data_IF_515287726238
#
_entry.id   IF_515287726238
#
_cell.length_a   1.000
_cell.length_b   1.000
_cell.length_c   1.000
_cell.angle_alpha   90.00
_cell.angle_beta   90.00
_cell.angle_gamma   90.00
#
_symmetry.space_group_name_H-M   'P 1'
#
loop_
_entity.id
_entity.type
_entity.pdbx_description
1 polymer ?
#
# COMPACT_ATOMS: atom_id res chain seq x y z
N UNK A 1 -13.25 49.28 -8.57
CA UNK A 1 -12.43 47.79 -8.24
C UNK A 1 -12.20 47.63 -6.68
N UNK A 2 -12.99 46.86 -6.57
CA UNK A 2 -12.80 46.86 -4.19
C UNK A 2 -11.50 46.52 -4.48
N UNK A 3 -10.58 47.30 -4.04
CA UNK A 3 -9.53 46.43 -3.43
C UNK A 3 -9.52 46.30 -1.73
N UNK A 4 -9.99 44.87 -1.98
CA UNK A 4 -10.40 43.86 -0.66
C UNK A 4 -9.13 44.26 0.41
N UNK A 5 -8.69 44.78 1.42
CA UNK A 5 -7.96 45.10 2.59
C UNK A 5 -7.55 43.54 3.52
N UNK A 6 -7.11 42.99 2.94
CA UNK A 6 -7.04 41.57 3.67
C UNK A 6 -6.17 41.75 4.97
N UNK A 7 -6.85 41.49 6.07
CA UNK A 7 -6.29 41.56 7.38
C UNK A 7 -4.66 40.56 7.33
N UNK A 8 -4.16 41.25 8.02
CA UNK A 8 -2.46 40.66 7.82
C UNK A 8 -1.92 39.30 8.47
N UNK A 9 -2.99 39.23 8.95
CA UNK A 9 -3.70 38.01 10.30
C UNK A 9 -4.09 36.84 8.86
N UNK A 10 -5.04 37.01 8.18
CA UNK A 10 -5.65 36.59 7.15
C UNK A 10 -4.46 36.08 5.72
N UNK A 11 -3.54 37.04 5.44
CA UNK A 11 -2.21 36.70 4.61
C UNK A 11 -2.20 35.48 5.09
N UNK A 12 -0.96 35.70 6.42
CA UNK A 12 -0.42 34.44 7.03
C UNK A 12 -1.40 33.56 6.78
N UNK A 13 -2.30 33.33 7.62
CA UNK A 13 -2.97 31.70 7.78
C UNK A 13 -3.31 31.53 5.86
N UNK A 14 -3.39 32.35 4.75
CA UNK A 14 -3.24 31.49 3.39
C UNK A 14 -1.83 31.01 3.60
N UNK A 15 -0.90 31.61 3.94
CA UNK A 15 0.36 30.93 3.26
C UNK A 15 1.23 30.18 3.77
N UNK A 16 0.42 29.85 5.05
CA UNK A 16 0.99 28.95 5.79
C UNK A 16 0.09 27.71 5.36
N UNK A 17 -1.47 27.73 4.74
CA UNK A 17 -1.99 26.58 3.99
C UNK A 17 -1.04 26.33 2.66
N UNK A 18 -0.43 27.01 1.85
CA UNK A 18 -0.31 26.89 0.87
C UNK A 18 1.07 26.57 0.96
N UNK A 19 2.27 26.25 1.80
CA UNK A 19 3.43 25.59 2.51
C UNK A 19 3.06 24.46 2.95
N UNK A 20 1.57 24.42 3.53
CA UNK A 20 1.51 23.13 3.87
C UNK A 20 1.23 22.25 2.95
N UNK A 21 0.24 22.56 1.85
CA UNK A 21 -0.29 21.72 1.14
C UNK A 21 0.99 21.14 -0.03
N UNK A 22 1.69 22.47 -0.32
CA UNK A 22 2.85 22.14 -1.49
C UNK A 22 3.95 21.01 -0.71
N UNK A 23 4.54 21.01 0.72
CA UNK A 23 5.00 20.14 1.92
C UNK A 23 4.11 18.82 1.49
N UNK A 24 2.99 18.85 1.30
CA UNK A 24 2.24 17.55 1.51
C UNK A 24 2.10 17.04 0.14
N UNK A 25 1.91 17.38 -0.82
CA UNK A 25 2.58 16.85 -2.27
C UNK A 25 4.14 16.23 -2.94
N UNK A 26 4.59 17.15 -2.17
CA UNK A 26 6.49 17.14 -1.95
C UNK A 26 6.27 15.80 -1.54
N UNK A 27 6.02 15.42 -0.34
CA UNK A 27 5.97 13.82 0.58
C UNK A 27 5.27 12.76 -0.41
N UNK A 28 3.90 12.93 -0.67
CA UNK A 28 3.28 12.06 -1.54
C UNK A 28 3.91 11.43 -2.77
N UNK A 29 4.33 12.64 -3.64
CA UNK A 29 5.46 12.36 -4.75
C UNK A 29 6.68 12.13 -4.57
N UNK A 30 7.32 12.31 -3.28
CA UNK A 30 8.89 11.55 -2.52
C UNK A 30 8.14 10.22 -2.08
N UNK A 31 7.13 9.76 -1.81
CA UNK A 31 6.78 8.10 -1.76
C UNK A 31 7.50 7.26 -2.49
N UNK A 32 8.76 6.81 -1.44
CA UNK A 32 8.95 5.41 -2.39
C UNK A 32 8.46 4.11 -1.99
N UNK A 33 7.27 3.91 -2.75
CA UNK A 33 6.59 2.50 -2.58
C UNK A 33 7.82 0.97 -2.66
N UNK A 34 7.55 0.37 -1.64
CA UNK A 34 7.56 -0.46 -1.25
C UNK A 34 7.70 -2.02 -2.82
N UNK A 35 8.78 -2.06 -3.19
CA UNK A 35 9.12 -3.09 -4.37
C UNK A 35 7.84 -4.23 -4.09
N UNK A 36 6.56 -4.40 -4.95
CA UNK A 36 5.47 -5.83 -4.76
C UNK A 36 6.18 -7.04 -4.41
N UNK A 37 7.78 -7.15 -5.24
CA UNK A 37 8.32 -8.61 -4.69
C UNK A 37 8.30 -8.61 -3.25
N UNK A 38 8.59 -7.61 -2.51
CA UNK A 38 8.60 -8.31 -0.70
C UNK A 38 7.47 -8.55 -0.33
N UNK A 39 6.41 -7.96 -0.58
CA UNK A 39 5.27 -8.11 -0.31
C UNK A 39 4.93 -9.67 -1.17
N UNK A 40 4.77 -9.74 -2.24
CA UNK A 40 4.70 -11.23 -2.59
C UNK A 40 5.98 -11.99 -3.50
N UNK A 41 6.56 -13.21 -3.06
CA UNK A 41 7.75 -12.99 -3.61
C UNK A 41 7.46 -13.63 -4.87
N UNK A 42 6.17 -14.37 -4.56
CA UNK A 42 5.91 -14.47 -6.57
C UNK A 42 5.94 -13.21 -7.84
N UNK A 43 6.35 -12.09 -7.33
CA UNK A 43 6.45 -10.91 -8.38
C UNK A 43 7.99 -10.48 -8.37
N UNK A 44 8.38 -11.67 -7.65
CA UNK A 44 10.32 -11.37 -7.51
C UNK A 44 10.84 -11.32 -8.97
N UNK A 45 11.36 -10.23 -9.17
CA UNK A 45 12.32 -10.05 -10.13
C UNK A 45 13.15 -11.54 -10.68
N UNK A 46 13.13 -12.37 -11.96
CA UNK A 46 14.05 -13.72 -11.91
C UNK A 46 13.57 -14.99 -12.73
N UNK A 47 12.28 -14.55 -12.58
CA UNK A 47 11.94 -15.51 -13.44
C UNK A 47 10.38 -16.68 -12.02
N UNK A 48 10.03 -17.75 -12.58
CA UNK A 48 9.01 -18.74 -11.63
C UNK A 48 9.78 -18.58 -10.37
N UNK A 49 9.04 -18.79 -9.12
CA UNK A 49 9.58 -18.97 -8.01
C UNK A 49 9.35 -20.39 -7.35
N UNK A 50 9.69 -21.12 -6.84
CA UNK A 50 9.26 -22.17 -6.35
C UNK A 50 7.61 -21.86 -5.37
N UNK A 51 6.49 -22.46 -5.86
CA UNK A 51 5.50 -22.50 -5.38
C UNK A 51 4.91 -21.58 -5.82
N UNK A 52 5.29 -20.57 -7.13
CA UNK A 52 3.91 -19.31 -7.33
C UNK A 52 3.72 -20.43 -8.55
N UNK A 53 2.70 -20.08 -9.17
CA UNK A 53 1.57 -20.57 -9.91
C UNK A 53 2.12 -19.66 -11.49
N UNK A 54 2.68 -20.06 -12.08
CA UNK A 54 3.09 -19.57 -13.47
C UNK A 54 1.62 -18.87 -14.42
N UNK A 55 0.92 -18.92 -14.14
CA UNK A 55 -0.46 -17.97 -14.78
C UNK A 55 -0.79 -17.22 -13.70
N UNK A 56 -0.90 -16.18 -13.15
CA UNK A 56 -1.12 -15.41 -11.92
C UNK A 56 -2.42 -15.23 -12.04
N UNK A 57 -3.54 -15.68 -12.78
CA UNK A 57 -5.18 -15.19 -12.39
C UNK A 57 -5.71 -16.75 -12.40
N UNK A 58 -4.64 -18.04 -12.36
CA UNK A 58 -5.41 -19.38 -11.63
C UNK A 58 -6.00 -19.09 -10.40
N UNK A 59 -6.92 -20.00 -10.03
CA UNK A 59 -7.84 -20.38 -9.10
C UNK A 59 -5.74 -21.18 -8.35
N UNK A 60 -5.89 -20.32 -6.73
CA UNK A 60 -5.26 -21.13 -5.51
C UNK A 60 -5.53 -22.68 -5.71
N UNK A 61 -4.52 -23.47 -5.38
CA UNK A 61 -4.02 -25.08 -5.59
C UNK A 61 -3.36 -25.08 -4.72
N UNK A 62 -3.97 -26.48 -3.61
CA UNK A 62 -3.29 -27.48 -2.62
C UNK A 62 -1.89 -27.15 -2.90
N UNK A 63 -1.28 -26.52 -1.43
CA UNK A 63 0.13 -26.79 -1.31
C UNK A 63 0.52 -28.35 -1.25
N UNK A 64 -0.38 -29.07 -0.16
CA UNK A 64 -0.15 -30.71 0.01
C UNK A 64 -1.00 -31.28 -0.51
N UNK A 65 -1.12 -32.76 -0.49
CA UNK A 65 -2.49 -33.89 -0.85
C UNK A 65 -2.77 -33.75 0.60
N UNK A 66 -2.19 -33.23 1.94
CA UNK A 66 -2.64 -33.95 2.99
C UNK A 66 -3.67 -33.11 3.87
N UNK A 67 -4.57 -33.65 4.18
CA UNK A 67 -5.84 -33.40 4.63
C UNK A 67 -5.76 -32.94 5.94
N UNK A 68 -4.81 -33.14 6.54
CA UNK A 68 -4.71 -32.78 7.95
C UNK A 68 -5.24 -31.34 8.47
N UNK A 69 -6.39 -31.85 8.56
CA UNK A 69 -7.11 -30.40 8.79
C UNK A 69 -7.38 -30.46 10.83
N UNK A 70 -7.57 -29.61 11.36
CA UNK A 70 -7.89 -29.48 12.50
C UNK A 70 -8.48 -30.85 13.58
N UNK A 71 -7.83 -31.80 14.09
CA UNK A 71 -9.10 -32.75 15.21
C UNK A 71 -9.69 -32.13 16.05
N UNK A 72 -10.48 -33.13 15.98
CA UNK A 72 -11.62 -32.47 17.15
C UNK A 72 -10.92 -32.34 18.55
N UNK A 73 -9.89 -32.69 18.82
CA UNK A 73 -9.18 -33.15 20.01
C UNK A 73 -8.42 -30.87 20.18
N UNK A 74 -8.31 -30.44 18.98
CA UNK A 74 -7.33 -28.72 19.32
C UNK A 74 -8.45 -28.44 18.09
N UNK A 75 -9.59 -28.34 18.51
CA UNK A 75 -11.07 -27.58 17.62
C UNK A 75 -10.48 -26.10 16.81
N UNK A 76 -10.32 -25.91 15.48
CA UNK A 76 -9.94 -25.11 14.96
C UNK A 76 -10.67 -23.63 15.64
N UNK A 77 -9.78 -22.27 16.45
CA UNK A 77 -10.51 -21.50 16.48
C UNK A 77 -10.19 -21.03 15.34
N UNK A 78 -11.55 -20.63 14.63
CA UNK A 78 -11.37 -18.72 13.50
C UNK A 78 -10.65 -17.95 13.41
#
# INVERSE_FOLDING_TARGET
>A
MAMVKLPIGSCLCIFFFVLLSAAALQQAAAGRYINEGVLNPCKWPGGPHKGCHPNPQAPPVRANPHTRGCSKILRCRH
#
